data_IF_332309888847
#
_entry.id   IF_332309888847
#
_cell.length_a   1.000
_cell.length_b   1.000
_cell.length_c   1.000
_cell.angle_alpha   90.00
_cell.angle_beta   90.00
_cell.angle_gamma   90.00
#
_symmetry.space_group_name_H-M   'P 1'
#
loop_
_entity.id
_entity.type
_entity.pdbx_description
1 polymer ?
#
# COMPACT_ATOMS: atom_id res chain seq x y z
N UNK A 1 25.77 17.61 14.27
CA UNK A 1 24.11 16.84 14.06
C UNK A 1 23.34 17.38 13.54
N UNK A 2 23.03 17.31 11.90
CA UNK A 2 22.11 18.18 11.48
C UNK A 2 20.57 17.95 11.81
N UNK A 3 20.26 18.93 11.82
CA UNK A 3 18.71 18.85 12.25
C UNK A 3 17.94 18.79 10.99
N UNK A 4 17.34 17.75 10.79
CA UNK A 4 16.32 18.24 10.06
C UNK A 4 15.05 18.57 9.81
N UNK A 5 14.96 19.89 8.75
CA UNK A 5 13.63 20.58 8.88
C UNK A 5 12.38 20.33 9.28
N UNK A 6 11.40 21.30 9.62
CA UNK A 6 9.89 21.06 9.50
C UNK A 6 9.72 20.40 8.54
N UNK A 7 9.74 20.86 6.90
CA UNK A 7 9.40 20.53 5.57
C UNK A 7 9.82 19.13 5.62
N UNK A 8 11.56 18.58 5.75
CA UNK A 8 11.46 17.38 5.50
C UNK A 8 10.44 15.93 6.04
N UNK A 9 10.34 16.63 7.77
CA UNK A 9 9.36 15.63 7.89
C UNK A 9 8.27 16.24 7.89
N UNK A 10 7.24 17.08 7.48
CA UNK A 10 6.25 17.13 6.64
C UNK A 10 5.43 16.24 5.89
N UNK A 11 7.25 16.36 4.36
CA UNK A 11 6.82 15.44 3.01
C UNK A 11 6.89 14.10 3.23
N UNK A 12 7.96 13.57 4.66
CA UNK A 12 8.04 12.43 5.24
C UNK A 12 6.72 11.38 5.63
N UNK A 13 6.24 12.49 6.45
CA UNK A 13 4.47 12.19 6.60
C UNK A 13 3.21 12.17 5.43
N UNK A 14 3.64 13.33 4.96
CA UNK A 14 2.93 12.99 3.43
C UNK A 14 2.83 11.89 2.84
N UNK A 15 4.25 11.66 2.52
CA UNK A 15 4.79 10.20 1.55
C UNK A 15 4.38 8.76 2.70
N UNK A 16 4.55 8.35 3.58
CA UNK A 16 3.98 7.62 4.33
C UNK A 16 2.34 7.47 4.29
N UNK A 17 1.55 8.41 4.08
CA UNK A 17 0.26 8.55 4.34
C UNK A 17 -0.21 8.90 5.96
N UNK A 18 0.34 9.25 6.53
CA UNK A 18 0.62 9.77 8.07
C UNK A 18 0.26 11.25 8.11
N UNK A 19 -0.78 12.21 7.84
CA UNK A 19 -1.33 13.77 7.72
C UNK A 19 -1.38 13.85 9.49
N UNK A 20 -0.54 14.73 9.97
CA UNK A 20 -1.17 15.34 10.97
C UNK A 20 -2.52 15.60 11.27
N UNK A 21 -2.66 14.42 12.40
CA UNK A 21 -4.34 14.76 13.10
C UNK A 21 -4.83 15.61 12.91
N UNK A 22 -5.90 16.30 12.21
CA UNK A 22 -6.82 17.47 11.86
C UNK A 22 -7.27 17.01 13.95
N UNK A 23 -7.52 18.60 14.77
CA UNK A 23 -8.27 18.92 15.67
C UNK A 23 -9.14 17.49 15.88
N UNK A 24 -9.59 16.53 16.56
CA UNK A 24 -10.75 15.61 16.25
C UNK A 24 -11.98 16.82 16.30
N UNK A 25 -12.71 16.80 15.05
CA UNK A 25 -13.90 17.44 15.28
C UNK A 25 -15.70 16.68 15.49
N UNK A 26 -15.44 16.31 16.44
CA UNK A 26 -16.73 15.71 16.54
C UNK A 26 -18.49 15.87 15.52
N UNK A 27 -18.47 17.32 15.33
CA UNK A 27 -19.25 17.81 14.42
C UNK A 27 -19.10 17.75 12.80
N UNK A 28 -17.48 17.10 12.59
CA UNK A 28 -17.80 16.84 11.19
C UNK A 28 -17.55 14.76 10.93
N UNK A 29 -17.89 14.68 12.14
CA UNK A 29 -18.17 12.72 11.92
C UNK A 29 -19.18 12.54 11.38
N UNK A 30 -19.62 11.47 10.91
CA UNK A 30 -20.77 11.05 10.20
C UNK A 30 -21.94 10.66 11.71
N UNK A 31 -23.00 11.24 11.44
CA UNK A 31 -24.17 11.04 12.51
C UNK A 31 -23.88 9.47 13.33
N UNK A 32 -24.29 8.44 12.77
CA UNK A 32 -23.43 7.70 13.45
C UNK A 32 -22.39 7.44 14.70
N UNK A 33 -21.40 8.20 14.65
CA UNK A 33 -20.24 8.10 15.16
C UNK A 33 -20.62 9.50 15.83
N UNK A 34 -21.14 9.98 15.70
CA UNK A 34 -21.22 11.60 16.39
C UNK A 34 -22.66 11.30 17.72
N UNK A 35 -23.33 9.80 17.84
CA UNK A 35 -24.22 9.22 18.21
C UNK A 35 -23.49 8.73 19.30
N UNK A 36 -22.43 7.72 18.62
CA UNK A 36 -21.18 6.77 19.91
C UNK A 36 -20.91 7.76 20.65
N UNK A 37 -20.57 8.78 20.81
CA UNK A 37 -19.22 9.98 21.27
C UNK A 37 -21.12 10.76 22.49
N UNK A 38 -21.94 10.71 22.40
CA UNK A 38 -22.98 11.30 22.94
C UNK A 38 -22.97 10.79 24.27
N UNK A 39 -22.72 11.67 25.24
CA UNK A 39 -23.00 11.11 27.10
C UNK A 39 -23.93 10.25 27.40
N UNK A 40 -25.37 10.29 26.94
CA UNK A 40 -26.54 9.50 26.52
C UNK A 40 -26.57 8.69 25.88
N UNK A 41 -25.19 7.97 25.24
CA UNK A 41 -25.58 6.82 24.09
C UNK A 41 -26.16 5.58 24.56
N UNK A 42 -27.53 4.87 23.92
CA UNK A 42 -27.66 4.23 24.15
C UNK A 42 -27.28 3.11 22.82
N UNK A 43 -27.27 1.79 23.33
CA UNK A 43 -26.33 0.81 22.80
C UNK A 43 -27.30 0.11 21.86
N UNK A 44 -28.65 -0.16 22.66
CA UNK A 44 -29.42 -1.15 21.83
C UNK A 44 -30.39 0.27 21.02
N UNK A 45 -30.57 1.46 21.12
CA UNK A 45 -31.30 2.34 20.08
C UNK A 45 -30.48 2.09 19.32
N UNK A 46 -28.83 2.70 19.14
CA UNK A 46 -28.23 2.83 18.29
C UNK A 46 -27.97 1.43 16.89
N UNK A 47 -27.74 0.38 17.65
CA UNK A 47 -27.78 -0.81 17.24
C UNK A 47 -29.03 -0.77 16.05
N UNK A 48 -30.19 -0.61 16.75
CA UNK A 48 -31.57 -0.59 16.20
C UNK A 48 -31.81 -0.04 14.98
N UNK A 49 -31.28 1.16 15.55
CA UNK A 49 -31.38 2.52 14.17
C UNK A 49 -30.40 2.22 13.03
N UNK A 50 -29.54 1.94 13.19
CA UNK A 50 -28.51 0.85 12.07
C UNK A 50 -28.43 -0.06 11.56
N UNK A 51 -29.20 -0.95 12.23
CA UNK A 51 -28.91 -2.25 11.88
C UNK A 51 -29.32 -2.55 10.13
N UNK A 52 -29.98 -1.74 9.76
CA UNK A 52 -30.25 -2.20 8.28
C UNK A 52 -29.10 -1.55 7.24
N UNK A 53 -27.79 -0.87 8.11
CA UNK A 53 -26.74 -0.90 7.29
C UNK A 53 -26.01 -2.52 7.36
N UNK A 54 -26.31 -3.04 8.04
CA UNK A 54 -25.77 -4.54 8.49
C UNK A 54 -26.13 -5.54 7.91
N UNK A 55 -27.75 -5.32 7.33
CA UNK A 55 -28.18 -6.13 6.30
C UNK A 55 -27.89 -5.95 4.69
N UNK A 56 -27.24 -4.71 4.43
CA UNK A 56 -26.82 -4.53 3.11
C UNK A 56 -25.99 -5.19 2.66
N UNK A 57 -26.33 -5.89 1.37
CA UNK A 57 -25.36 -6.67 1.02
C UNK A 57 -24.03 -5.86 0.27
N UNK A 58 -22.93 -6.38 0.60
CA UNK A 58 -21.70 -6.44 0.24
C UNK A 58 -21.17 -6.23 -1.14
N UNK A 59 -21.50 -5.13 -1.64
CA UNK A 59 -21.68 -4.70 -3.28
C UNK A 59 -19.80 -4.64 -3.41
N UNK A 60 -18.73 -4.71 -3.01
CA UNK A 60 -17.66 -4.40 -3.09
C UNK A 60 -17.13 -5.27 -4.52
N UNK A 61 -16.26 -4.91 -5.30
CA UNK A 61 -15.96 -5.56 -6.16
C UNK A 61 -14.75 -6.81 -5.80
N UNK A 62 -15.67 -8.16 -6.14
CA UNK A 62 -15.10 -9.00 -5.58
C UNK A 62 -13.59 -9.29 -7.12
N UNK A 63 -12.81 -9.98 -6.09
CA UNK A 63 -11.53 -10.12 -7.30
C UNK A 63 -10.98 -10.86 -7.01
N UNK A 64 -10.83 -12.51 -7.85
CA UNK A 64 -10.23 -13.65 -7.81
C UNK A 64 -8.78 -13.25 -8.23
N UNK A 65 -7.84 -13.71 -7.72
CA UNK A 65 -6.73 -13.95 -8.24
C UNK A 65 -6.37 -15.27 -8.21
N UNK A 66 -6.46 -15.85 -9.44
CA UNK A 66 -6.21 -17.26 -9.31
C UNK A 66 -5.63 -17.08 -10.94
N UNK A 67 -5.03 -18.39 -11.20
CA UNK A 67 -3.82 -18.39 -12.31
C UNK A 67 -5.05 -18.60 -13.38
N UNK A 68 -4.75 -18.65 -15.07
CA UNK A 68 -3.64 -18.22 -15.63
C UNK A 68 -3.04 -16.38 -15.41
N UNK A 69 -4.34 -15.62 -15.51
CA UNK A 69 -3.93 -14.46 -15.26
C UNK A 69 -3.07 -13.76 -14.34
N UNK A 70 -3.08 -14.49 -13.52
CA UNK A 70 -1.73 -13.96 -12.02
C UNK A 70 -1.00 -14.43 -11.95
N UNK A 71 0.29 -14.14 -12.03
CA UNK A 71 1.71 -14.69 -11.51
C UNK A 71 0.89 -14.45 -9.69
N UNK A 72 1.87 -15.57 -8.96
CA UNK A 72 1.09 -16.13 -7.76
C UNK A 72 2.49 -16.53 -7.27
N UNK A 73 3.11 -16.04 -6.23
CA UNK A 73 4.88 -15.93 -5.85
C UNK A 73 4.31 -17.59 -4.92
N UNK A 74 5.48 -18.21 -4.52
CA UNK A 74 5.24 -19.35 -3.77
C UNK A 74 5.02 -18.63 -2.02
N UNK A 75 6.04 -17.87 -1.93
CA UNK A 75 6.46 -17.30 -0.79
C UNK A 75 6.04 -16.13 -0.59
N UNK A 76 5.38 -15.67 0.87
CA UNK A 76 4.40 -14.76 1.11
C UNK A 76 5.50 -13.35 1.16
N UNK A 77 6.64 -13.51 2.22
CA UNK A 77 8.07 -12.50 2.44
C UNK A 77 7.93 -11.76 1.41
N UNK A 78 8.78 -11.95 0.25
CA UNK A 78 9.03 -11.95 -0.78
C UNK A 78 8.66 -11.77 -2.28
N UNK A 79 7.09 -11.82 -1.77
CA UNK A 79 6.05 -11.81 -3.36
C UNK A 79 5.87 -10.43 -3.58
N UNK A 80 6.49 -9.37 -2.97
CA UNK A 80 6.44 -8.17 -3.91
C UNK A 80 6.94 -8.19 -4.52
N UNK A 81 8.35 -8.15 -4.55
CA UNK A 81 9.68 -8.44 -5.41
C UNK A 81 9.90 -9.20 -6.47
N UNK A 82 8.89 -10.73 -6.40
CA UNK A 82 8.73 -11.60 -7.15
C UNK A 82 8.01 -10.90 -8.37
N UNK A 83 6.95 -10.04 -7.77
CA UNK A 83 5.88 -9.41 -8.74
C UNK A 83 6.28 -8.42 -9.31
N UNK A 84 6.99 -8.04 -8.84
CA UNK A 84 8.29 -6.24 -9.55
C UNK A 84 9.24 -6.90 -10.58
N UNK A 85 9.52 -8.03 -10.26
CA UNK A 85 10.76 -8.39 -11.04
C UNK A 85 10.05 -9.49 -12.20
N UNK A 86 9.08 -9.96 -12.06
CA UNK A 86 8.25 -10.81 -13.14
C UNK A 86 8.20 -9.87 -14.49
N UNK A 87 8.90 -10.65 -15.54
CA UNK A 87 9.47 -10.71 -16.99
C UNK A 87 10.26 -9.75 -16.78
N UNK A 88 11.38 -8.74 -15.82
CA UNK A 88 12.54 -7.98 -16.50
C UNK A 88 13.84 -9.17 -16.87
N UNK A 89 13.57 -10.63 -16.08
CA UNK A 89 14.71 -11.14 -16.38
C UNK A 89 15.83 -10.82 -15.51
N UNK A 90 15.25 -10.28 -13.94
CA UNK A 90 16.12 -9.64 -13.30
C UNK A 90 16.58 -10.88 -12.13
N UNK A 91 17.37 -10.75 -11.42
CA UNK A 91 17.41 -11.50 -10.42
C UNK A 91 17.44 -11.46 -8.96
N UNK A 92 16.38 -12.07 -8.36
CA UNK A 92 15.67 -11.04 -7.24
C UNK A 92 16.42 -9.90 -6.13
N UNK A 93 17.91 -10.83 -5.85
CA UNK A 93 19.15 -10.09 -5.12
C UNK A 93 19.19 -8.97 -5.64
N UNK A 94 19.68 -8.70 -6.79
CA UNK A 94 20.29 -7.63 -7.66
C UNK A 94 19.50 -6.39 -7.75
N UNK A 95 17.76 -6.96 -8.06
CA UNK A 95 16.77 -5.66 -8.25
C UNK A 95 16.89 -5.56 -6.54
N UNK A 96 16.71 -6.11 -5.13
CA UNK A 96 16.41 -5.44 -3.82
C UNK A 96 17.91 -4.27 -3.64
N UNK A 97 18.87 -5.17 -4.16
CA UNK A 97 20.27 -4.17 -4.06
C UNK A 97 20.31 -2.40 -4.76
N UNK A 98 19.96 -3.04 -6.23
CA UNK A 98 19.46 -1.27 -6.77
C UNK A 98 18.37 -0.67 -6.32
N UNK A 99 17.35 -1.12 -6.11
CA UNK A 99 16.07 -0.67 -5.36
C UNK A 99 16.33 0.18 -4.17
N UNK A 100 17.20 -1.12 -2.93
CA UNK A 100 17.66 0.24 -1.79
C UNK A 100 19.03 1.20 -2.00
N UNK A 101 19.65 1.08 -2.81
CA UNK A 101 20.61 2.10 -3.07
C UNK A 101 19.98 3.13 -3.64
N UNK A 102 18.77 2.85 -4.74
CA UNK A 102 17.98 4.21 -5.40
C UNK A 102 16.82 4.88 -4.59
N UNK A 103 16.26 3.82 -2.96
CA UNK A 103 16.00 4.77 -1.73
C UNK A 103 16.77 5.26 -1.00
N UNK A 104 17.86 5.10 -0.94
CA UNK A 104 19.10 5.88 -0.21
C UNK A 104 19.21 6.98 -0.77
N UNK A 105 19.30 7.54 -2.07
CA UNK A 105 19.29 8.21 -3.08
C UNK A 105 17.96 9.59 -3.75
N UNK A 106 16.71 8.90 -3.18
CA UNK A 106 15.92 9.70 -3.38
C UNK A 106 15.63 10.57 -2.17
N UNK A 107 15.65 11.54 -2.33
CA UNK A 107 15.26 13.10 -1.96
C UNK A 107 13.90 12.95 -1.23
N UNK A 108 12.71 12.35 -1.89
CA UNK A 108 11.68 12.07 -1.16
C UNK A 108 11.86 11.07 0.22
N UNK A 109 12.27 10.50 0.04
CA UNK A 109 12.52 9.07 0.97
C UNK A 109 13.47 9.80 2.14
N UNK A 110 13.67 10.74 2.28
CA UNK A 110 14.66 11.27 3.30
C UNK A 110 14.36 11.76 4.36
N UNK A 111 15.00 10.72 5.58
CA UNK A 111 14.11 10.86 6.29
C UNK A 111 13.27 9.29 7.28
N UNK A 112 12.58 9.11 6.07
CA UNK A 112 11.81 7.87 5.98
C UNK A 112 12.52 6.55 5.80
N UNK A 113 13.52 6.62 5.55
CA UNK A 113 14.24 5.11 4.74
C UNK A 113 15.99 6.02 5.77
N UNK A 114 16.68 5.09 6.61
CA UNK A 114 17.87 5.17 7.03
C UNK A 114 18.71 3.26 6.68
N UNK A 115 19.96 3.53 7.21
CA UNK A 115 20.58 2.52 7.19
C UNK A 115 20.20 1.35 7.33
N UNK A 116 19.76 1.14 8.37
CA UNK A 116 18.91 -0.13 8.80
C UNK A 116 18.08 -0.70 8.69
N UNK A 117 16.85 0.35 8.02
CA UNK A 117 15.96 -0.08 7.54
C UNK A 117 16.72 -0.80 5.86
N UNK A 118 17.22 -0.45 5.09
CA UNK A 118 17.71 -0.67 4.00
C UNK A 118 18.51 -1.91 4.20
N UNK A 119 19.31 -1.90 5.28
CA UNK A 119 19.62 -3.40 5.11
C UNK A 119 18.70 -4.46 5.89
N UNK A 120 17.52 -3.91 6.35
CA UNK A 120 16.39 -4.92 6.79
C UNK A 120 15.96 -5.41 5.36
N UNK A 121 15.71 -4.74 4.53
CA UNK A 121 15.21 -4.92 3.44
C UNK A 121 15.77 -6.03 2.53
N UNK A 122 17.48 -5.52 2.50
CA UNK A 122 18.43 -6.95 1.57
C UNK A 122 18.38 -7.74 2.14
N UNK A 123 18.25 -8.15 3.67
CA UNK A 123 18.53 -9.63 4.23
C UNK A 123 16.73 -10.14 4.27
N UNK A 124 16.05 -9.45 3.80
CA UNK A 124 14.45 -10.01 4.34
C UNK A 124 14.30 -10.14 5.54
N UNK A 125 14.59 -9.27 6.44
CA UNK A 125 13.79 -9.51 7.78
C UNK A 125 12.68 -8.79 7.82
N UNK A 126 12.30 -7.63 7.46
CA UNK A 126 11.62 -6.63 6.85
C UNK A 126 10.90 -6.78 6.03
N UNK A 127 9.24 -6.39 6.14
CA UNK A 127 8.20 -6.59 5.02
C UNK A 127 8.41 -5.47 3.79
N UNK A 128 8.24 -5.70 2.83
CA UNK A 128 8.41 -4.86 2.00
C UNK A 128 6.58 -4.18 1.98
N UNK A 129 6.80 -2.93 1.41
CA UNK A 129 5.47 -1.99 1.32
C UNK A 129 5.39 -1.10 0.55
N UNK A 130 4.85 0.02 0.97
CA UNK A 130 4.89 1.20 0.21
C UNK A 130 5.61 2.23 -0.26
N UNK A 131 7.09 1.67 0.54
CA UNK A 131 8.39 2.64 0.45
C UNK A 131 8.49 2.13 -0.92
N UNK A 132 8.79 0.54 -0.77
CA UNK A 132 9.32 -0.26 -2.12
C UNK A 132 8.57 -0.24 -3.38
N UNK A 133 7.58 0.05 -3.04
CA UNK A 133 6.44 0.15 -4.32
C UNK A 133 6.50 2.18 -5.23
N UNK A 134 6.65 3.02 -4.07
CA UNK A 134 7.00 4.21 -4.59
C UNK A 134 8.02 4.54 -5.41
N UNK A 135 9.18 3.92 -5.01
CA UNK A 135 10.44 3.59 -4.84
C UNK A 135 10.54 2.62 -6.64
N UNK A 136 9.82 1.84 -6.69
CA UNK A 136 9.79 1.08 -7.69
C UNK A 136 8.99 1.76 -8.50
N UNK A 137 7.76 2.01 -8.14
CA UNK A 137 7.50 3.35 -9.31
C UNK A 137 8.43 4.49 -9.93
N UNK A 138 9.26 4.90 -9.47
CA UNK A 138 10.42 6.14 -9.45
C UNK A 138 11.66 5.36 -10.76
N UNK A 139 11.81 4.34 -10.04
CA UNK A 139 13.21 3.47 -10.61
C UNK A 139 13.05 3.19 -12.14
N UNK A 140 11.46 2.46 -12.32
CA UNK A 140 11.14 2.32 -13.64
C UNK A 140 10.29 2.83 -14.40
N UNK A 141 10.22 4.14 -13.93
CA UNK A 141 9.46 5.17 -14.54
C UNK A 141 8.08 4.34 -15.20
N UNK A 142 6.96 3.37 -13.74
CA UNK A 142 5.67 2.84 -13.97
C UNK A 142 4.82 3.33 -13.11
N UNK A 143 3.30 3.11 -13.81
CA UNK A 143 2.78 3.54 -12.72
C UNK A 143 2.27 2.15 -12.37
N UNK A 144 2.10 2.24 -10.78
CA UNK A 144 1.99 0.88 -10.03
C UNK A 144 0.12 1.11 -9.19
N UNK A 145 -0.77 0.19 -9.89
CA UNK A 145 -2.16 0.03 -8.65
C UNK A 145 -1.59 -0.65 -7.81
N UNK A 146 -2.26 -0.89 -6.94
CA UNK A 146 -2.66 -1.99 -5.90
C UNK A 146 -3.71 -2.39 -5.02
N UNK A 147 -4.23 -3.16 -5.34
CA UNK A 147 -5.68 -3.58 -4.58
C UNK A 147 -5.38 -4.50 -3.55
N UNK A 148 -6.06 -4.06 -2.58
CA UNK A 148 -6.05 -4.47 -1.12
C UNK A 148 -7.23 -5.34 -1.16
N UNK A 149 -7.24 -6.45 -0.91
CA UNK A 149 -8.17 -7.76 -0.78
C UNK A 149 -8.72 -7.88 0.98
N UNK A 150 -10.00 -7.63 1.12
CA UNK A 150 -10.48 -8.59 2.26
C UNK A 150 -9.93 -9.91 2.63
N UNK A 151 -10.32 -10.99 3.31
CA UNK A 151 -10.53 -12.75 3.33
C UNK A 151 -11.35 -13.33 2.49
N UNK A 152 -12.43 -12.16 2.04
CA UNK A 152 -13.65 -13.07 1.18
C UNK A 152 -12.91 -12.54 -0.35
N UNK A 153 -12.13 -11.62 -0.72
CA UNK A 153 -11.51 -11.59 -1.88
C UNK A 153 -12.03 -10.26 -2.57
N UNK A 154 -12.75 -9.48 -1.42
CA UNK A 154 -13.24 -8.10 -2.05
C UNK A 154 -12.31 -7.06 -1.72
N UNK A 155 -12.18 -6.20 -2.49
CA UNK A 155 -11.79 -5.17 -3.04
C UNK A 155 -11.90 -4.19 -2.01
N UNK A 156 -11.15 -3.73 -1.02
CA UNK A 156 -11.47 -2.78 0.39
C UNK A 156 -10.65 -1.49 0.02
N UNK A 157 -9.19 -1.69 -0.57
CA UNK A 157 -8.73 -0.27 -1.05
C UNK A 157 -8.06 -0.06 -1.88
N UNK A 158 -8.06 0.76 -3.24
CA UNK A 158 -7.11 0.77 -4.73
C UNK A 158 -6.19 1.53 -4.51
N UNK A 159 -4.87 1.75 -4.60
CA UNK A 159 -4.00 2.47 -4.45
C UNK A 159 -3.23 2.84 -5.63
N UNK A 160 -2.99 4.40 -6.01
CA UNK A 160 -2.40 4.26 -7.60
C UNK A 160 -1.01 5.02 -6.91
N UNK A 161 0.36 4.59 -7.43
CA UNK A 161 1.92 5.19 -7.34
C UNK A 161 1.75 5.31 -8.49
N UNK A 162 1.92 6.68 -8.98
CA UNK A 162 1.91 7.41 -10.29
C UNK A 162 3.42 8.56 -10.52
N UNK A 163 3.27 8.19 -12.22
CA UNK A 163 4.39 8.72 -12.55
C UNK A 163 3.95 9.40 -13.77
N UNK A 164 5.02 11.11 -14.30
CA UNK A 164 4.48 11.42 -15.35
C UNK A 164 5.12 10.68 -16.57
N UNK A 165 4.29 10.24 -17.49
CA UNK A 165 4.43 9.68 -18.81
C UNK A 165 4.59 8.15 -18.80
N UNK A 166 4.04 7.46 -18.04
CA UNK A 166 4.67 6.40 -17.57
C UNK A 166 4.85 5.35 -18.73
N UNK A 167 6.34 4.04 -18.49
CA UNK A 167 6.17 3.11 -19.83
C UNK A 167 5.32 2.11 -19.58
N UNK A 168 4.77 1.85 -18.65
CA UNK A 168 3.91 0.79 -18.31
C UNK A 168 2.97 0.76 -17.30
N UNK A 169 1.90 0.19 -16.73
CA UNK A 169 0.92 0.17 -15.68
C UNK A 169 1.49 -1.48 -15.39
N UNK A 170 1.62 -1.43 -14.02
CA UNK A 170 1.61 -2.57 -12.89
C UNK A 170 0.71 -2.75 -11.92
N UNK A 171 -0.37 -3.82 -12.26
CA UNK A 171 -1.31 -3.78 -11.54
C UNK A 171 -1.06 -5.26 -10.73
N UNK A 172 -0.99 -4.61 -9.08
CA UNK A 172 -1.03 -5.99 -7.86
C UNK A 172 -2.34 -5.95 -7.47
N UNK A 173 -2.33 -7.26 -6.52
CA UNK A 173 -3.44 -7.28 -5.96
C UNK A 173 -2.55 -7.34 -4.08
N UNK A 174 -3.20 -7.25 -3.35
CA UNK A 174 -2.37 -7.45 -1.97
C UNK A 174 -3.45 -8.31 -0.94
N UNK A 175 -3.01 -9.14 -0.63
CA UNK A 175 -3.90 -10.01 0.89
C UNK A 175 -2.78 -10.38 1.76
N UNK A 176 -3.45 -9.71 2.94
CA UNK A 176 -2.40 -9.54 4.20
C UNK A 176 -1.07 -9.22 4.13
N UNK A 177 0.24 -10.18 3.85
CA UNK A 177 1.44 -9.58 3.34
C UNK A 177 1.80 -9.92 2.11
N UNK A 178 1.07 -11.32 1.53
CA UNK A 178 1.13 -11.64 0.20
C UNK A 178 0.56 -10.66 -0.83
N UNK A 179 1.85 -10.76 -2.12
CA UNK A 179 0.78 -9.95 -3.09
C UNK A 179 1.17 -10.50 -4.57
N UNK A 180 0.52 -10.75 -5.32
CA UNK A 180 0.10 -11.08 -6.93
C UNK A 180 0.48 -10.15 -7.93
N UNK A 181 0.82 -10.15 -9.25
CA UNK A 181 0.75 -9.34 -10.02
C UNK A 181 -0.01 -9.94 -11.28
N UNK A 182 -0.44 -9.12 -12.14
CA UNK A 182 -1.64 -9.44 -13.09
C UNK A 182 -0.83 -9.29 -14.69
N UNK A 183 -0.84 -10.25 -15.17
CA UNK A 183 -0.24 -10.74 -16.34
C UNK A 183 -1.16 -10.75 -17.81
N UNK A 184 -1.00 -9.44 -17.93
CA UNK A 184 -1.35 -8.56 -19.29
C UNK A 184 -0.53 -8.50 -20.12
N UNK A 185 -0.26 -9.39 -21.29
CA UNK A 185 1.25 -8.99 -21.90
C UNK A 185 2.33 -8.54 -21.35
N UNK A 186 2.90 -8.92 -20.36
CA UNK A 186 4.36 -8.70 -20.06
C UNK A 186 5.61 -9.06 -21.20
N UNK A 187 5.77 -8.02 -22.25
CA UNK A 187 7.22 -8.21 -23.47
C UNK A 187 7.89 -9.13 -22.72
N UNK A 188 8.16 -10.56 -22.57
CA UNK A 188 9.30 -11.12 -22.51
C UNK A 188 10.03 -10.77 -23.80
#
# INVERSE_FOLDING_TARGET
>A
MATRSADDIKKAFQLCGLVPKESFDDEKLHPPLQELLAPDFDMERWNASYKHLLEQSDNRKELTPAAPEWYLPDDERPSLFSCLIHGLGTVRADFIEDLCDYMASLEDLDGLVDASYLESIRNGSADPGGLELYSASKLHNWNIEIKTLSTDCKVVSTFVYTVDNPDKVVQLVRSGAFFAVKVDGYLL
#
